data_IF_061481915212
#
_entry.id   IF_061481915212
#
_cell.length_a   1.000
_cell.length_b   1.000
_cell.length_c   1.000
_cell.angle_alpha   90.00
_cell.angle_beta   90.00
_cell.angle_gamma   90.00
#
_symmetry.space_group_name_H-M   'P 1'
#
loop_
_entity.id
_entity.type
_entity.pdbx_description
1 polymer ?
#
# COMPACT_ATOMS: atom_id res chain seq x y z
N UNK A 1 4.09 -1.17 2.94
CA UNK A 1 3.94 -0.12 1.79
C UNK A 1 4.91 -0.45 0.68
N UNK A 2 4.34 -0.86 -0.12
CA UNK A 2 4.73 -1.20 -1.61
C UNK A 2 5.46 0.03 -2.28
N UNK A 3 6.82 -0.18 -2.62
CA UNK A 3 7.80 0.98 -3.20
C UNK A 3 8.14 0.49 -4.45
N UNK A 4 7.64 1.00 -5.58
CA UNK A 4 8.07 1.21 -7.12
C UNK A 4 9.11 2.04 -7.55
N UNK A 5 10.26 1.70 -7.72
CA UNK A 5 11.75 2.28 -7.68
C UNK A 5 11.77 2.52 -9.37
N UNK A 6 12.44 3.13 -10.50
CA UNK A 6 13.57 2.76 -11.66
C UNK A 6 14.56 2.67 -10.99
N UNK A 7 15.19 1.43 -11.59
CA UNK A 7 16.39 0.98 -11.42
C UNK A 7 17.80 2.08 -12.18
N UNK A 8 17.42 2.58 -13.24
CA UNK A 8 18.47 3.43 -13.61
C UNK A 8 17.88 4.95 -13.24
N UNK A 9 16.94 5.42 -13.28
CA UNK A 9 16.64 6.43 -12.58
C UNK A 9 16.98 6.79 -11.27
N UNK A 10 17.10 5.85 -10.44
CA UNK A 10 16.81 5.45 -8.89
C UNK A 10 15.40 6.61 -8.17
N UNK A 11 13.91 6.73 -9.48
CA UNK A 11 12.97 7.48 -8.80
C UNK A 11 12.15 6.87 -8.54
N UNK A 12 11.21 7.01 -7.10
CA UNK A 12 10.10 6.01 -6.82
C UNK A 12 9.42 6.54 -7.57
N UNK A 13 8.81 5.72 -8.66
CA UNK A 13 7.48 5.85 -9.25
C UNK A 13 6.34 6.02 -8.80
N UNK A 14 5.77 4.68 -8.11
CA UNK A 14 4.74 4.78 -7.44
C UNK A 14 4.94 3.94 -5.88
N UNK A 15 3.94 4.49 -5.04
CA UNK A 15 3.79 4.08 -3.68
C UNK A 15 2.36 3.66 -3.39
N UNK A 16 2.41 2.20 -3.33
CA UNK A 16 1.45 1.50 -2.37
C UNK A 16 1.33 1.66 -1.09
N UNK A 17 0.55 2.70 0.05
CA UNK A 17 0.16 2.75 1.19
C UNK A 17 -0.93 1.76 1.74
N UNK A 18 -0.81 0.93 2.76
CA UNK A 18 -1.98 0.12 3.49
C UNK A 18 -1.30 0.55 4.69
N UNK A 19 -2.69 1.23 5.54
CA UNK A 19 -2.59 1.57 6.76
C UNK A 19 -3.29 0.59 7.68
N UNK A 20 -2.87 0.42 8.74
CA UNK A 20 -3.68 -1.21 9.33
C UNK A 20 -3.41 -0.84 10.79
N UNK A 21 -5.20 -0.44 11.47
CA UNK A 21 -5.07 -0.58 12.72
C UNK A 21 -5.87 -1.76 13.53
N UNK A 22 -5.52 -1.58 14.43
CA UNK A 22 -5.85 -2.75 15.43
C UNK A 22 -7.51 -2.06 15.77
N UNK A 23 -8.71 -2.45 16.18
CA UNK A 23 -9.83 -1.90 16.84
C UNK A 23 -10.31 -2.63 17.67
N UNK A 24 -9.81 -2.16 19.22
CA UNK A 24 -10.17 -3.18 20.27
C UNK A 24 -11.34 -3.33 20.66
N UNK A 25 -11.99 -2.23 20.01
CA UNK A 25 -13.94 -2.14 20.43
C UNK A 25 -14.98 -2.92 19.71
N UNK A 26 -13.85 -3.41 18.75
CA UNK A 26 -14.64 -5.06 17.71
C UNK A 26 -14.15 -5.98 18.52
N UNK A 27 -13.82 -6.46 19.59
CA UNK A 27 -13.91 -7.55 20.24
C UNK A 27 -14.75 -8.55 20.42
N UNK A 28 -15.97 -7.84 20.33
CA UNK A 28 -17.49 -8.97 20.33
C UNK A 28 -18.04 -9.34 18.94
N UNK A 29 -17.29 -8.43 17.63
CA UNK A 29 -18.28 -8.66 16.59
C UNK A 29 -17.72 -9.52 16.07
N UNK A 30 -19.15 -10.33 15.31
CA UNK A 30 -18.28 -11.49 14.37
C UNK A 30 -18.77 -10.76 13.21
N UNK A 31 -17.86 -11.37 12.29
CA UNK A 31 -17.92 -10.81 10.95
C UNK A 31 -17.95 -12.08 10.11
N UNK A 32 -18.73 -12.53 9.43
CA UNK A 32 -18.24 -13.66 8.29
C UNK A 32 -17.13 -13.64 7.35
N UNK A 33 -16.49 -14.58 7.76
CA UNK A 33 -14.72 -14.76 6.75
C UNK A 33 -15.41 -14.61 4.92
N UNK A 34 -16.58 -15.23 4.58
CA UNK A 34 -16.70 -14.74 3.58
C UNK A 34 -17.30 -13.28 2.93
N UNK A 35 -17.80 -12.43 3.99
CA UNK A 35 -17.92 -11.17 3.91
C UNK A 35 -16.44 -10.38 4.00
N UNK A 36 -15.71 -10.83 4.93
CA UNK A 36 -14.00 -10.61 4.75
C UNK A 36 -13.72 -10.47 3.43
N UNK A 37 -13.77 -11.78 2.72
CA UNK A 37 -12.99 -12.22 1.28
C UNK A 37 -13.39 -11.55 0.73
N UNK A 38 -14.85 -11.51 -0.11
CA UNK A 38 -15.70 -10.36 -0.82
C UNK A 38 -14.68 -8.86 -0.63
N UNK A 39 -14.91 -8.46 1.09
CA UNK A 39 -13.82 -7.05 0.35
C UNK A 39 -12.39 -6.76 -0.03
N UNK A 40 -11.57 -8.04 -0.10
CA UNK A 40 -10.37 -7.84 0.11
C UNK A 40 -10.42 -8.48 -1.61
N UNK A 41 -11.43 -9.32 -1.98
CA UNK A 41 -11.62 -9.49 -3.48
C UNK A 41 -12.09 -7.98 -4.11
N UNK A 42 -12.44 -6.99 -3.97
CA UNK A 42 -13.42 -6.00 -4.18
C UNK A 42 -12.13 -5.15 -4.12
N UNK A 43 -10.94 -5.04 -3.17
CA UNK A 43 -9.82 -3.96 -3.21
C UNK A 43 -9.08 -4.35 -4.39
N UNK A 44 -8.73 -5.85 -4.44
CA UNK A 44 -7.73 -6.56 -5.58
C UNK A 44 -8.75 -6.14 -6.95
N UNK A 45 -9.59 -6.24 -7.14
CA UNK A 45 -10.11 -5.83 -8.17
C UNK A 45 -9.77 -4.43 -8.43
N UNK A 46 -10.05 -2.87 -7.72
CA UNK A 46 -9.64 -1.83 -7.72
C UNK A 46 -8.11 -1.47 -8.13
N UNK A 47 -6.99 -2.96 -6.82
CA UNK A 47 -5.53 -2.36 -7.72
C UNK A 47 -5.54 -2.87 -9.01
N UNK A 48 -5.85 -4.26 -9.68
CA UNK A 48 -6.07 -4.58 -11.09
C UNK A 48 -6.33 -3.32 -11.95
N UNK A 49 -7.49 -3.03 -11.34
CA UNK A 49 -8.64 -1.85 -12.65
C UNK A 49 -7.38 -0.77 -12.60
N UNK A 50 -7.05 -0.18 -11.75
CA UNK A 50 -5.74 1.00 -11.63
C UNK A 50 -5.14 1.45 -12.86
N UNK A 51 -4.92 0.07 -13.47
CA UNK A 51 -4.25 0.36 -15.20
C UNK A 51 -4.80 1.60 -16.03
N UNK A 52 -5.79 1.69 -15.42
CA UNK A 52 -6.90 2.64 -16.23
C UNK A 52 -6.39 4.08 -15.85
N UNK A 53 -5.76 4.19 -15.29
CA UNK A 53 -5.37 5.86 -14.73
C UNK A 53 -3.83 5.56 -14.16
N UNK A 54 -3.04 4.89 -13.68
CA UNK A 54 -1.58 4.47 -13.76
C UNK A 54 -1.02 5.34 -14.97
N UNK A 55 0.23 6.15 -14.63
CA UNK A 55 0.82 6.25 -16.35
C UNK A 55 1.16 5.15 -15.97
N UNK A 56 2.13 4.62 -18.06
CA UNK A 56 2.83 3.79 -18.24
C UNK A 56 4.25 3.37 -17.49
N UNK A 57 4.25 2.52 -17.04
CA UNK A 57 6.24 2.87 -16.52
C UNK A 57 6.76 2.34 -17.82
N UNK A 58 7.52 2.58 -18.18
CA UNK A 58 8.65 2.37 -19.52
C UNK A 58 9.88 2.30 -19.36
N UNK A 59 10.71 2.47 -17.65
CA UNK A 59 11.74 1.70 -17.18
C UNK A 59 11.94 0.84 -16.78
N UNK A 60 13.27 0.12 -16.39
CA UNK A 60 13.19 -1.27 -15.78
C UNK A 60 12.73 -0.58 -14.36
N UNK A 61 11.68 -1.39 -13.62
CA UNK A 61 11.94 -1.17 -11.95
C UNK A 61 12.27 -1.98 -11.50
N UNK A 62 12.36 -1.89 -10.36
CA UNK A 62 12.21 -2.92 -8.84
C UNK A 62 11.70 -2.84 -7.77
N UNK A 63 10.60 -3.42 -7.06
CA UNK A 63 9.85 -2.98 -5.81
C UNK A 63 10.69 -3.50 -4.30
N UNK A 64 9.91 -2.51 -3.40
CA UNK A 64 10.54 -3.25 -2.23
C UNK A 64 9.11 -2.93 -1.16
N UNK A 65 9.40 -3.62 -0.33
CA UNK A 65 8.65 -3.57 0.64
C UNK A 65 8.80 -3.22 2.25
N UNK A 66 8.45 -1.80 2.26
CA UNK A 66 8.55 -1.28 3.29
C UNK A 66 7.78 -1.32 4.50
N UNK A 67 7.57 -1.39 6.12
CA UNK A 67 6.98 -1.86 7.02
C UNK A 67 7.13 -0.23 8.15
N UNK A 68 6.34 0.40 8.40
CA UNK A 68 6.59 1.41 9.10
C UNK A 68 5.98 0.37 10.40
N UNK A 69 6.47 0.05 11.68
CA UNK A 69 5.82 -0.17 13.04
C UNK A 69 6.57 1.41 14.09
N UNK A 70 6.02 0.69 15.38
CA UNK A 70 6.58 1.51 16.75
C UNK A 70 7.80 1.41 16.48
N UNK A 71 8.71 2.29 16.99
CA UNK A 71 10.07 2.72 17.09
C UNK A 71 10.61 1.30 18.24
N UNK A 72 9.71 1.24 18.93
CA UNK A 72 9.82 0.23 20.20
C UNK A 72 10.17 -1.50 20.11
N UNK A 73 9.31 -1.90 18.69
CA UNK A 73 8.86 -3.14 18.39
C UNK A 73 10.00 -4.01 18.11
N UNK A 74 10.54 -4.92 18.44
CA UNK A 74 11.50 -5.89 17.60
C UNK A 74 11.23 -6.24 16.08
N UNK A 75 12.01 -5.80 15.67
CA UNK A 75 12.21 -6.77 14.23
C UNK A 75 13.37 -7.22 13.77
N UNK A 76 12.52 -7.99 12.79
CA UNK A 76 13.91 -9.28 12.30
C UNK A 76 15.25 -8.35 12.02
N UNK A 77 16.29 -9.44 12.30
CA UNK A 77 17.76 -9.03 11.77
C UNK A 77 17.76 -8.56 10.47
N UNK A 78 16.85 -9.18 9.58
CA UNK A 78 17.64 -9.08 8.13
C UNK A 78 17.04 -7.91 7.66
N UNK A 79 15.99 -7.32 8.43
CA UNK A 79 15.52 -5.52 7.84
C UNK A 79 16.21 -4.55 8.35
N UNK A 80 16.28 -4.04 7.22
CA UNK A 80 17.12 -2.86 6.78
C UNK A 80 16.37 -1.41 7.18
N UNK A 81 17.18 -0.80 8.42
CA UNK A 81 16.21 0.61 8.14
C UNK A 81 16.30 1.18 6.70
N UNK A 82 15.19 2.25 6.28
CA UNK A 82 15.03 2.88 5.03
C UNK A 82 14.07 4.55 5.05
N UNK A 83 14.73 5.24 4.34
CA UNK A 83 13.55 6.31 4.31
C UNK A 83 12.05 6.27 3.76
N UNK A 84 11.69 7.33 3.85
CA UNK A 84 10.05 7.22 3.56
C UNK A 84 9.71 7.25 1.88
N UNK A 85 10.62 7.15 0.85
CA UNK A 85 10.74 6.81 -0.27
C UNK A 85 9.40 7.63 -0.67
N UNK A 86 9.05 9.00 -0.29
CA UNK A 86 7.88 9.95 -0.63
C UNK A 86 8.37 10.64 -2.57
N UNK A 87 7.48 10.81 -3.07
CA UNK A 87 7.67 10.78 -4.75
C UNK A 87 6.99 12.75 -4.72
N UNK A 88 7.79 13.38 -5.45
CA UNK A 88 7.38 14.69 -5.59
C UNK A 88 6.73 14.82 -6.69
N UNK A 89 6.07 15.67 -6.00
CA UNK A 89 4.40 15.78 -7.14
C UNK A 89 3.50 14.67 -7.75
N UNK A 90 3.70 13.64 -6.60
CA UNK A 90 2.59 12.91 -6.38
C UNK A 90 1.43 13.12 -7.11
N UNK A 91 0.71 12.60 -7.71
CA UNK A 91 -0.39 11.88 -7.33
C UNK A 91 -1.28 11.02 -6.78
N UNK A 92 -2.74 11.00 -5.89
CA UNK A 92 -3.03 10.21 -4.69
C UNK A 92 -4.22 9.48 -5.06
N UNK A 93 -4.59 8.07 -5.40
CA UNK A 93 -6.08 7.85 -5.77
C UNK A 93 -5.99 6.92 -3.85
N UNK A 94 -6.50 7.04 -3.26
CA UNK A 94 -7.32 6.52 -2.14
C UNK A 94 -7.89 5.34 -2.57
N UNK A 95 -7.67 4.19 -2.14
CA UNK A 95 -8.44 2.69 -2.73
C UNK A 95 -9.41 2.43 -1.57
N UNK A 96 -10.35 1.54 -1.88
CA UNK A 96 -11.24 0.77 -0.81
C UNK A 96 -11.02 0.20 0.43
N UNK A 97 -11.66 0.50 1.92
CA UNK A 97 -11.04 -0.19 2.71
C UNK A 97 -11.64 -1.29 2.86
N UNK A 98 -11.00 -2.05 4.03
CA UNK A 98 -11.94 -3.28 4.45
C UNK A 98 -11.64 -3.58 6.17
N UNK A 99 -12.85 -3.82 6.76
CA UNK A 99 -12.56 -4.36 8.28
C UNK A 99 -12.29 -5.83 8.18
N UNK A 100 -11.45 -6.37 9.15
CA UNK A 100 -11.60 -7.99 9.88
C UNK A 100 -12.46 -7.86 11.11
N UNK A 101 -12.52 -8.78 11.63
CA UNK A 101 -12.55 -8.59 13.26
C UNK A 101 -11.92 -7.89 14.40
N UNK A 102 -10.69 -7.72 13.85
CA UNK A 102 -9.77 -6.70 14.99
C UNK A 102 -9.39 -5.72 14.06
N UNK A 103 -9.37 -5.51 13.05
CA UNK A 103 -8.51 -4.87 12.04
C UNK A 103 -9.41 -4.00 11.29
N UNK A 104 -8.69 -2.29 11.02
CA UNK A 104 -8.99 -1.65 9.96
C UNK A 104 -7.78 -1.40 8.40
N UNK A 105 -8.11 -1.70 7.59
CA UNK A 105 -6.87 -1.27 6.16
C UNK A 105 -7.71 -0.31 5.47
N UNK A 106 -6.82 0.20 5.34
CA UNK A 106 -7.15 1.71 4.42
C UNK A 106 -5.93 1.79 3.25
N UNK A 107 -6.40 2.13 2.29
CA UNK A 107 -5.06 1.49 0.94
C UNK A 107 -4.92 2.96 0.24
N UNK A 108 -4.13 3.70 -0.23
CA UNK A 108 -4.10 4.75 -0.81
C UNK A 108 -2.67 4.12 -1.76
N UNK A 109 -2.50 4.67 -3.33
CA UNK A 109 -1.68 4.73 -4.32
C UNK A 109 -1.17 6.26 -4.60
N UNK A 110 0.00 6.30 -4.15
CA UNK A 110 0.59 7.66 -5.30
C UNK A 110 1.35 7.09 -6.17
N UNK A 111 1.64 7.85 -7.08
CA UNK A 111 2.20 7.56 -8.30
C UNK A 111 2.44 9.65 -9.07
N UNK A 112 4.14 9.07 -9.57
CA UNK A 112 4.69 10.23 -9.94
C UNK A 112 3.83 10.58 -11.41
N UNK A 113 3.41 11.62 -11.82
CA UNK A 113 2.96 12.47 -13.22
C UNK A 113 4.28 12.09 -13.87
N UNK A 114 3.55 11.53 -15.20
CA UNK A 114 5.06 12.06 -16.31
C UNK A 114 4.86 13.18 -16.91
N UNK A 115 6.35 13.47 -17.10
CA UNK A 115 6.49 14.94 -18.39
C UNK A 115 5.82 14.83 -19.29
N UNK A 116 4.83 15.70 -19.54
CA UNK A 116 4.25 16.00 -20.73
C UNK A 116 5.06 17.22 -21.12
#
# INVERSE_FOLDING_TARGET
MLVITGVESKQVLERWVFNIEADSSKENGEKPMAEITKEIQALIRQITGSVTFLPLIEETCAFDILIYTDKNLPVPQAWEESDAKMIDHAQSVKLRSFSTLVHEVDGMVSYRLGEW
#
